data_IF_620139425219
#
_entry.id   IF_620139425219
#
_cell.length_a   1.000
_cell.length_b   1.000
_cell.length_c   1.000
_cell.angle_alpha   90.00
_cell.angle_beta   90.00
_cell.angle_gamma   90.00
#
_symmetry.space_group_name_H-M   'P 1'
#
loop_
_entity.id
_entity.type
_entity.pdbx_description
1 polymer ?
#
# COMPACT_ATOMS: atom_id res chain seq x y z
N UNK A 1 -16.64 -6.17 -11.81
CA UNK A 1 -15.77 -6.05 -10.82
C UNK A 1 -14.82 -5.96 -11.76
N UNK A 2 -13.81 -5.05 -12.56
CA UNK A 2 -12.81 -5.14 -13.11
C UNK A 2 -11.70 -5.19 -11.96
N UNK A 3 -10.81 -6.66 -12.27
CA UNK A 3 -9.63 -6.53 -11.67
C UNK A 3 -8.99 -5.94 -12.26
N UNK A 4 -8.66 -4.27 -11.90
CA UNK A 4 -7.53 -3.86 -12.14
C UNK A 4 -6.10 -4.79 -12.17
N UNK A 5 -5.70 -4.64 -13.36
CA UNK A 5 -4.30 -5.85 -13.71
C UNK A 5 -3.19 -5.10 -12.94
N UNK A 6 -2.71 -5.57 -11.81
CA UNK A 6 -1.50 -4.89 -10.93
C UNK A 6 -0.56 -4.77 -12.45
N UNK A 7 -0.19 -3.73 -12.45
CA UNK A 7 1.21 -2.88 -12.93
C UNK A 7 1.91 -3.38 -12.26
N UNK A 8 3.06 -4.28 -12.36
CA UNK A 8 4.46 -5.04 -11.77
C UNK A 8 5.17 -3.71 -12.77
N UNK A 9 5.50 -3.10 -11.95
CA UNK A 9 6.55 -2.02 -12.33
C UNK A 9 7.64 -3.06 -12.20
N UNK A 10 8.65 -3.79 -13.38
CA UNK A 10 9.73 -4.44 -13.52
C UNK A 10 10.97 -3.46 -13.56
N UNK A 11 11.60 -2.76 -12.75
CA UNK A 11 12.88 -2.36 -12.78
C UNK A 11 13.79 -3.26 -11.92
N UNK A 12 15.43 -3.31 -12.87
CA UNK A 12 16.39 -3.81 -12.59
C UNK A 12 17.12 -2.04 -11.70
N UNK A 13 17.81 -2.97 -10.58
CA UNK A 13 18.41 -1.99 -9.32
C UNK A 13 20.22 -2.10 -9.60
N UNK A 14 20.55 -1.03 -9.76
CA UNK A 14 22.23 -1.49 -10.20
C UNK A 14 22.63 -1.41 -8.49
N UNK A 15 22.15 -1.09 -7.70
CA UNK A 15 22.27 -1.01 -6.18
C UNK A 15 21.47 -1.18 -5.56
N UNK A 16 22.09 -1.67 -4.36
CA UNK A 16 21.34 -2.09 -3.14
C UNK A 16 20.86 -0.78 -2.62
N UNK A 17 21.24 -0.01 -2.50
CA UNK A 17 20.88 1.36 -1.96
C UNK A 17 19.58 2.21 -3.04
N UNK A 18 19.54 2.16 -4.45
CA UNK A 18 18.77 2.59 -5.57
C UNK A 18 17.04 1.29 -4.96
N UNK A 19 17.81 0.02 -4.92
CA UNK A 19 16.39 -0.86 -4.42
C UNK A 19 15.73 -0.63 -3.28
N UNK A 20 16.39 0.04 -1.87
CA UNK A 20 15.88 0.34 -0.78
C UNK A 20 14.98 1.42 -0.44
N UNK A 21 15.36 2.44 -1.63
CA UNK A 21 14.91 3.45 -2.04
C UNK A 21 13.74 3.48 -2.71
N UNK A 22 13.84 2.45 -3.82
CA UNK A 22 12.40 2.54 -4.65
C UNK A 22 11.22 1.60 -3.99
N UNK A 23 11.78 0.76 -2.97
CA UNK A 23 11.13 -0.22 -1.78
C UNK A 23 10.21 0.97 -0.78
N UNK A 24 11.08 1.34 -0.52
CA UNK A 24 10.58 2.81 0.33
C UNK A 24 9.09 3.13 -0.31
N UNK A 25 9.76 4.16 -1.18
CA UNK A 25 8.61 4.74 -1.98
C UNK A 25 7.18 4.00 -2.39
N UNK A 26 7.71 2.76 -2.92
CA UNK A 26 6.75 1.62 -3.12
C UNK A 26 5.70 1.37 -2.30
N UNK A 27 6.36 1.38 -0.37
CA UNK A 27 5.61 1.09 0.28
C UNK A 27 4.72 1.97 1.02
N UNK A 28 5.70 3.09 1.12
CA UNK A 28 5.13 4.48 1.39
C UNK A 28 3.66 4.91 0.97
N UNK A 29 4.49 5.03 -0.30
CA UNK A 29 3.60 5.98 -1.41
C UNK A 29 2.30 5.23 -2.44
N UNK A 30 2.84 4.09 -2.55
CA UNK A 30 1.59 3.27 -3.18
C UNK A 30 1.04 2.30 -2.45
N UNK A 31 1.80 1.54 -1.57
CA UNK A 31 0.91 0.13 -1.02
C UNK A 31 0.29 0.57 0.75
N UNK A 32 0.70 1.34 1.26
CA UNK A 32 -0.05 1.73 2.65
C UNK A 32 -0.98 2.48 1.84
N UNK A 33 -0.84 3.92 1.17
CA UNK A 33 -1.67 5.05 0.85
C UNK A 33 -2.63 4.43 0.08
N UNK A 34 -2.73 3.38 -0.92
CA UNK A 34 -3.17 3.43 -2.54
C UNK A 34 -3.78 2.09 -2.86
N UNK A 35 -3.16 0.96 -2.06
CA UNK A 35 -3.29 -0.50 -2.68
C UNK A 35 -4.42 -0.97 -1.41
N UNK A 36 -5.98 -1.09 -2.70
CA UNK A 36 -6.72 -1.83 -2.24
C UNK A 36 -6.59 -2.81 -2.17
N UNK A 37 -6.90 -3.63 -0.41
CA UNK A 37 -6.80 -5.05 -0.03
C UNK A 37 -8.68 -5.76 -0.05
N UNK A 38 -9.07 -6.43 -0.76
CA UNK A 38 -10.39 -7.20 -0.24
C UNK A 38 -10.22 -7.88 0.66
N UNK A 39 -9.33 -8.55 1.74
CA UNK A 39 -9.59 -8.85 3.03
C UNK A 39 -9.82 -7.73 4.14
N UNK A 40 -9.35 -6.60 3.51
CA UNK A 40 -9.72 -5.49 4.59
C UNK A 40 -10.70 -4.83 4.49
N UNK A 41 -11.76 -5.48 3.12
CA UNK A 41 -12.81 -4.44 2.67
C UNK A 41 -12.70 -3.42 1.63
N UNK A 42 -12.09 -4.04 0.40
CA UNK A 42 -11.25 -3.02 -0.66
C UNK A 42 -10.83 -1.31 0.17
N UNK A 43 -10.56 -1.56 1.43
CA UNK A 43 -9.91 0.15 1.48
C UNK A 43 -8.23 -0.63 1.55
N UNK A 44 -7.14 0.90 1.79
CA UNK A 44 -5.95 0.59 1.65
C UNK A 44 -5.57 0.28 3.16
N UNK A 45 -4.22 0.10 3.67
CA UNK A 45 -3.80 -0.59 4.93
C UNK A 45 -3.62 0.97 5.76
N UNK A 46 -3.69 2.07 5.28
CA UNK A 46 -3.66 3.17 5.75
C UNK A 46 -5.04 3.76 6.26
N UNK A 47 -5.84 3.41 5.66
CA UNK A 47 -7.74 4.01 5.71
C UNK A 47 -8.09 2.82 7.06
N UNK A 48 -7.62 1.37 6.52
CA UNK A 48 -8.04 0.28 7.44
C UNK A 48 -7.60 0.88 8.96
N UNK A 49 -6.15 1.26 9.08
CA UNK A 49 -5.56 1.66 10.47
C UNK A 49 -6.54 2.79 11.01
N UNK A 50 -6.70 4.18 10.04
CA UNK A 50 -7.16 5.09 10.50
C UNK A 50 -8.94 4.81 10.98
N UNK A 51 -9.75 3.79 10.09
CA UNK A 51 -10.61 3.74 10.44
C UNK A 51 -10.77 2.86 12.18
N UNK A 52 -9.74 1.84 12.30
CA UNK A 52 -9.77 1.12 13.64
C UNK A 52 -9.23 2.09 14.72
N UNK A 53 -8.69 2.98 14.29
CA UNK A 53 -8.29 4.01 15.35
C UNK A 53 -9.62 4.97 15.58
N UNK A 54 -10.27 5.35 14.62
CA UNK A 54 -11.57 6.27 14.64
C UNK A 54 -12.83 5.57 15.77
N UNK A 55 -12.24 4.27 15.69
CA UNK A 55 -13.26 3.08 16.54
C UNK A 55 -12.99 3.23 17.82
N UNK A 56 -11.39 2.95 17.94
CA UNK A 56 -11.54 2.99 19.81
C UNK A 56 -11.50 4.37 20.19
N UNK A 57 -11.47 4.95 19.59
CA UNK A 57 -11.44 6.69 19.82
C UNK A 57 -12.99 6.84 20.58
N UNK A 58 -13.93 6.43 19.79
CA UNK A 58 -15.12 6.60 20.05
C UNK A 58 -16.16 5.91 20.70
N UNK A 59 -15.50 4.98 21.46
CA UNK A 59 -16.03 3.96 23.05
C UNK A 59 -15.54 4.64 24.17
#
# INVERSE_FOLDING_TARGET
>A
MVRAKEKRDERDFQTHEEARRALFEYIEAWYNRRRSHSALGDVSPEEYERNASTRSAAA
#
